data_IF_574837307351
#
_entry.id   IF_574837307351
#
_cell.length_a   1.000
_cell.length_b   1.000
_cell.length_c   1.000
_cell.angle_alpha   90.00
_cell.angle_beta   90.00
_cell.angle_gamma   90.00
#
_symmetry.space_group_name_H-M   'P 1'
#
loop_
_entity.id
_entity.type
_entity.pdbx_description
1 polymer ?
#
# COMPACT_ATOMS: atom_id res chain seq x y z
N UNK A 1 -24.34 25.00 -14.26
CA UNK A 1 -22.95 25.55 -13.33
C UNK A 1 -21.99 23.91 -12.61
N UNK A 2 -20.82 24.01 -12.64
CA UNK A 2 -19.60 23.69 -13.65
C UNK A 2 -19.09 23.33 -11.99
N UNK A 3 -19.39 22.69 -11.06
CA UNK A 3 -18.91 22.28 -9.55
C UNK A 3 -19.76 20.87 -9.05
N UNK A 4 -20.10 20.11 -9.80
CA UNK A 4 -20.68 18.97 -9.59
C UNK A 4 -19.01 17.88 -8.82
N UNK A 5 -19.00 17.82 -7.61
CA UNK A 5 -18.22 17.39 -6.93
C UNK A 5 -18.84 15.53 -7.66
N UNK A 6 -17.52 14.97 -8.35
CA UNK A 6 -18.20 13.41 -9.07
C UNK A 6 -18.88 12.87 -7.40
N UNK A 7 -19.60 12.14 -7.73
CA UNK A 7 -20.32 10.97 -7.41
C UNK A 7 -19.14 10.20 -6.57
N UNK A 8 -18.99 10.29 -5.28
CA UNK A 8 -18.32 9.15 -4.69
C UNK A 8 -18.91 8.15 -4.95
N UNK A 9 -17.81 7.52 -5.85
CA UNK A 9 -17.68 6.14 -6.47
C UNK A 9 -16.32 5.27 -6.09
N UNK A 10 -15.47 5.98 -5.33
CA UNK A 10 -13.46 5.29 -5.24
C UNK A 10 -14.32 4.56 -3.85
N UNK A 11 -13.27 3.20 -3.72
CA UNK A 11 -13.11 2.59 -2.71
C UNK A 11 -13.53 3.36 -1.16
N UNK A 12 -14.33 2.85 -0.63
CA UNK A 12 -14.80 3.02 0.93
C UNK A 12 -13.69 2.23 1.62
N UNK A 13 -12.82 2.85 2.87
CA UNK A 13 -12.25 1.83 3.71
C UNK A 13 -12.29 0.84 4.28
N UNK A 14 -13.72 -0.13 4.13
CA UNK A 14 -14.19 -0.65 4.32
C UNK A 14 -13.84 -2.01 3.32
N UNK A 15 -13.42 -1.10 2.29
CA UNK A 15 -13.08 -1.96 0.71
C UNK A 15 -11.75 -2.51 0.49
N UNK A 16 -10.81 -1.72 2.00
CA UNK A 16 -9.70 -1.78 1.52
C UNK A 16 -9.46 -3.40 3.00
N UNK A 17 -8.74 -4.01 2.41
CA UNK A 17 -8.10 -5.46 2.87
C UNK A 17 -6.90 -5.63 3.19
N UNK A 18 -6.26 -5.17 4.22
CA UNK A 18 -5.22 -5.11 4.96
C UNK A 18 -4.55 -6.76 4.68
N UNK A 19 -3.32 -6.97 3.42
CA UNK A 19 -2.66 -8.19 3.12
C UNK A 19 -1.13 -8.15 3.98
N UNK A 20 -0.98 -7.13 4.60
CA UNK A 20 0.38 -7.68 5.04
C UNK A 20 0.99 -6.27 5.41
N UNK A 21 2.48 -5.93 5.70
CA UNK A 21 3.24 -4.63 5.75
C UNK A 21 4.45 -4.79 6.65
N UNK A 22 4.83 -3.45 7.54
CA UNK A 22 5.83 -3.49 8.25
C UNK A 22 5.29 -2.65 9.49
N UNK A 23 5.82 -2.96 10.88
CA UNK A 23 5.69 -1.74 11.93
C UNK A 23 6.26 -0.38 11.85
N UNK A 24 6.33 0.32 12.40
CA UNK A 24 7.18 1.49 12.81
C UNK A 24 8.74 1.04 12.79
N UNK A 25 9.46 1.71 11.80
CA UNK A 25 10.54 1.59 12.05
C UNK A 25 11.26 2.81 12.27
N UNK A 26 12.57 2.75 13.18
CA UNK A 26 13.64 4.19 13.35
C UNK A 26 14.77 3.92 12.15
N UNK A 27 15.19 5.36 12.01
CA UNK A 27 15.88 5.57 10.84
C UNK A 27 17.36 4.51 10.79
N UNK A 28 17.70 4.19 9.74
CA UNK A 28 18.51 2.93 9.46
C UNK A 28 18.10 1.55 9.76
N UNK A 29 17.35 1.41 10.07
CA UNK A 29 16.54 0.11 10.60
C UNK A 29 15.82 -0.73 9.20
N UNK A 30 15.96 -1.99 9.23
CA UNK A 30 15.55 -2.83 8.19
C UNK A 30 14.64 -3.99 8.45
N UNK A 31 13.43 -3.82 8.10
CA UNK A 31 12.25 -5.13 8.43
C UNK A 31 11.88 -5.77 7.07
N UNK A 32 11.44 -7.09 7.16
CA UNK A 32 11.03 -8.03 5.90
C UNK A 32 9.79 -8.52 6.60
N UNK A 33 9.05 -8.59 5.43
CA UNK A 33 7.39 -9.52 5.81
C UNK A 33 7.45 -10.18 4.46
N UNK A 34 6.60 -11.23 4.66
CA UNK A 34 6.49 -12.32 3.93
C UNK A 34 4.80 -12.35 3.51
N UNK A 35 4.37 -12.08 2.20
CA UNK A 35 3.12 -11.88 2.24
C UNK A 35 3.21 -12.88 0.59
N UNK A 36 1.76 -13.54 0.92
CA UNK A 36 1.29 -14.38 -0.04
C UNK A 36 -0.28 -13.62 -0.94
N UNK A 37 0.65 -13.41 -2.06
CA UNK A 37 -0.02 -12.03 -2.69
C UNK A 37 -1.11 -13.01 -4.10
N UNK A 38 -2.58 -13.31 -3.93
CA UNK A 38 -2.76 -13.20 -5.10
C UNK A 38 -2.71 -12.10 -6.37
N UNK A 39 -3.14 -12.73 -7.62
CA UNK A 39 -2.88 -11.93 -8.67
C UNK A 39 -4.14 -10.61 -8.92
N UNK A 40 -3.92 -9.23 -8.95
CA UNK A 40 -4.34 -8.13 -8.31
C UNK A 40 -3.69 -7.47 -8.40
N UNK A 41 -4.23 -5.86 -7.76
CA UNK A 41 -4.04 -4.74 -7.63
C UNK A 41 -3.96 -4.13 -6.02
N UNK A 42 -2.58 -3.63 -5.63
CA UNK A 42 -2.34 -3.46 -4.50
C UNK A 42 -1.26 -1.82 -4.54
N UNK A 43 -1.83 -1.73 -2.80
CA UNK A 43 -1.10 -0.38 -2.46
C UNK A 43 0.00 -0.21 -1.28
N UNK A 44 1.04 -0.30 -1.48
CA UNK A 44 1.89 -0.06 -0.17
C UNK A 44 1.64 1.09 0.16
N UNK A 45 1.06 1.72 1.64
CA UNK A 45 0.74 2.82 1.72
C UNK A 45 1.69 2.98 3.40
N UNK A 46 2.37 4.55 3.40
CA UNK A 46 2.67 4.24 4.56
C UNK A 46 2.21 5.40 5.60
N UNK A 47 1.44 4.56 6.69
CA UNK A 47 0.25 5.43 7.54
C UNK A 47 1.49 6.04 9.37
N UNK A 48 2.56 6.25 8.46
CA UNK A 48 3.42 6.95 9.63
C UNK A 48 2.89 8.77 9.43
N UNK A 49 2.64 9.40 10.45
CA UNK A 49 2.88 11.00 10.57
C UNK A 49 4.05 11.57 10.70
N UNK A 50 4.26 12.60 9.64
CA UNK A 50 5.60 13.69 9.59
C UNK A 50 5.75 14.33 10.89
N UNK A 51 6.77 14.24 12.23
CA UNK A 51 6.88 14.61 12.98
C UNK A 51 6.96 16.29 13.42
N UNK A 52 7.69 16.75 12.15
CA UNK A 52 7.38 18.67 11.93
C UNK A 52 6.25 19.41 11.51
N UNK A 53 5.62 18.26 10.73
CA UNK A 53 3.89 19.38 9.86
C UNK A 53 2.78 18.27 10.42
N UNK A 54 3.05 17.11 11.20
CA UNK A 54 1.93 16.35 11.39
C UNK A 54 1.32 15.59 9.96
N UNK A 55 1.81 15.89 8.75
CA UNK A 55 0.85 15.39 7.78
C UNK A 55 1.34 13.60 7.54
N UNK A 56 0.67 13.01 7.11
CA UNK A 56 0.83 11.44 6.75
C UNK A 56 1.52 12.02 5.52
N UNK A 57 2.62 10.92 5.77
CA UNK A 57 3.70 10.07 5.07
C UNK A 57 2.88 9.94 3.58
N UNK A 58 1.79 9.23 3.50
CA UNK A 58 1.32 8.99 2.03
C UNK A 58 0.95 10.26 1.68
N UNK A 59 0.75 11.76 2.38
CA UNK A 59 0.57 12.60 1.47
C UNK A 59 1.57 13.20 0.97
N UNK A 60 2.72 13.02 1.39
CA UNK A 60 4.01 13.68 1.34
C UNK A 60 5.07 12.56 0.03
N UNK A 61 4.11 11.64 -0.73
CA UNK A 61 4.10 10.84 -1.59
C UNK A 61 4.61 9.35 -1.43
N UNK A 62 4.76 8.96 0.16
CA UNK A 62 4.99 7.74 0.47
C UNK A 62 3.84 6.85 0.34
N UNK A 63 3.50 6.25 -1.10
CA UNK A 63 2.81 5.35 -1.48
C UNK A 63 3.15 4.62 -2.68
N UNK A 64 3.42 3.56 -3.50
CA UNK A 64 3.11 2.84 -4.01
C UNK A 64 1.91 1.75 -4.63
N UNK A 65 1.48 1.65 -6.15
CA UNK A 65 0.43 1.23 -6.62
C UNK A 65 1.28 0.12 -7.32
N UNK A 66 0.83 -1.28 -7.24
CA UNK A 66 1.50 -2.23 -8.30
C UNK A 66 0.63 -3.31 -8.67
N UNK A 67 0.96 -4.00 -9.70
CA UNK A 67 -0.03 -5.07 -10.09
C UNK A 67 0.40 -6.64 -9.91
N UNK A 68 0.61 -8.08 -9.18
CA UNK A 68 0.67 -9.27 -9.32
C UNK A 68 -0.16 -9.24 -10.52
N UNK A 69 0.85 -10.65 -10.72
CA UNK A 69 0.22 -11.51 -11.83
C UNK A 69 -0.26 -11.80 -13.11
N UNK A 70 0.43 -10.42 -13.74
CA UNK A 70 0.02 -10.13 -15.42
C UNK A 70 1.54 -10.94 -16.18
N UNK A 71 1.21 -12.19 -15.98
CA UNK A 71 2.41 -12.75 -17.23
C UNK A 71 2.93 -13.81 -17.09
N UNK A 72 3.16 -14.77 -16.41
CA UNK A 72 3.87 -16.18 -15.87
C UNK A 72 3.45 -16.89 -14.79
N UNK A 73 3.80 -18.13 -15.29
CA UNK A 73 2.94 -18.83 -13.95
C UNK A 73 3.63 -18.60 -12.50
N UNK A 74 3.20 -18.67 -11.19
CA UNK A 74 3.99 -18.42 -10.34
C UNK A 74 5.35 -19.28 -9.62
N UNK A 75 6.22 -18.56 -9.69
CA UNK A 75 7.65 -19.41 -9.55
C UNK A 75 7.39 -19.45 -7.70
N UNK A 76 8.08 -20.76 -8.16
CA UNK A 76 7.72 -21.54 -6.61
C UNK A 76 8.78 -20.49 -6.04
N UNK A 77 7.95 -20.86 -4.66
CA UNK A 77 8.28 -20.14 -3.02
C UNK A 77 10.10 -20.42 -3.20
N UNK A 78 10.43 -19.72 -3.08
CA UNK A 78 12.46 -19.40 -2.82
C UNK A 78 12.20 -20.22 -1.17
N UNK A 79 13.09 -21.63 -0.89
CA UNK A 79 13.39 -22.30 0.21
C UNK A 79 14.07 -21.52 0.63
N UNK A 80 13.65 -20.90 1.76
CA UNK A 80 14.53 -20.15 3.10
C UNK A 80 15.63 -20.75 3.13
#
# INVERSE_FOLDING_TARGET
>A
DEHATPVGGGPSFADIEPVGGVGWLSPDATAWTEVDLEPGTYAAICFVFDPETGMPHLMLGMAEVFTVGDGGTPGATPAA
#
